data_IF_456052000427
#
_entry.id   IF_456052000427
#
_cell.length_a   1.000
_cell.length_b   1.000
_cell.length_c   1.000
_cell.angle_alpha   90.00
_cell.angle_beta   90.00
_cell.angle_gamma   90.00
#
_symmetry.space_group_name_H-M   'P 1'
#
loop_
_entity.id
_entity.type
_entity.pdbx_description
1 polymer ?
#
# COMPACT_ATOMS: atom_id res chain seq x y z
N UNK A 1 -19.26 8.30 -55.28
CA UNK A 1 -17.78 8.69 -54.72
C UNK A 1 -16.41 8.03 -55.15
N UNK A 2 -15.92 8.96 -55.11
CA UNK A 2 -14.84 8.29 -55.92
C UNK A 2 -13.83 7.42 -54.90
N UNK A 3 -13.43 6.34 -55.64
CA UNK A 3 -12.16 5.58 -54.75
C UNK A 3 -11.27 5.95 -54.23
N UNK A 4 -10.33 6.86 -54.67
CA UNK A 4 -9.67 8.04 -53.78
C UNK A 4 -10.14 8.71 -52.60
N UNK A 5 -11.24 8.89 -52.91
CA UNK A 5 -12.28 9.83 -51.68
C UNK A 5 -12.55 9.20 -50.43
N UNK A 6 -13.21 7.49 -51.09
CA UNK A 6 -13.22 7.06 -49.78
C UNK A 6 -11.55 5.94 -48.96
N UNK A 7 -10.42 5.85 -49.37
CA UNK A 7 -9.70 5.73 -49.25
C UNK A 7 -8.99 6.38 -48.91
N UNK A 8 -8.66 7.59 -48.74
CA UNK A 8 -8.54 8.92 -47.31
C UNK A 8 -9.35 9.13 -46.23
N UNK A 9 -11.01 8.54 -46.77
CA UNK A 9 -11.41 8.44 -45.85
C UNK A 9 -11.10 7.51 -44.71
N UNK A 10 -10.88 6.28 -45.33
CA UNK A 10 -10.57 5.09 -44.27
C UNK A 10 -8.88 5.06 -43.42
N UNK A 11 -8.33 5.65 -44.19
CA UNK A 11 -6.89 6.21 -43.38
C UNK A 11 -7.00 7.50 -42.85
N UNK A 12 -8.04 8.03 -42.87
CA UNK A 12 -8.49 9.17 -41.61
C UNK A 12 -9.10 8.86 -40.66
N UNK A 13 -10.08 7.85 -40.47
CA UNK A 13 -10.44 7.16 -39.70
C UNK A 13 -9.51 5.98 -38.76
N UNK A 14 -8.98 5.31 -39.37
CA UNK A 14 -8.01 4.42 -38.76
C UNK A 14 -6.84 5.42 -38.33
N UNK A 15 -6.48 6.59 -38.80
CA UNK A 15 -5.33 7.58 -38.06
C UNK A 15 -5.84 8.04 -36.41
N UNK A 16 -7.35 8.65 -36.41
CA UNK A 16 -7.97 8.79 -35.31
C UNK A 16 -7.74 8.00 -34.06
N UNK A 17 -8.42 6.62 -34.71
CA UNK A 17 -8.91 5.43 -33.60
C UNK A 17 -7.44 5.28 -33.42
N UNK A 18 -6.28 4.83 -33.79
CA UNK A 18 -5.00 4.78 -33.19
C UNK A 18 -4.63 5.92 -32.58
N UNK A 19 -4.74 7.48 -32.46
CA UNK A 19 -4.12 8.28 -32.02
C UNK A 19 -5.14 8.23 -30.52
N UNK A 20 -6.59 8.03 -30.36
CA UNK A 20 -7.31 7.71 -29.70
C UNK A 20 -6.62 6.70 -28.32
N UNK A 21 -6.34 5.52 -29.16
CA UNK A 21 -6.02 4.51 -27.90
C UNK A 21 -4.40 4.88 -27.76
N UNK A 22 -3.57 5.27 -28.58
CA UNK A 22 -2.08 5.57 -28.11
C UNK A 22 -2.21 6.76 -26.98
N UNK A 23 -3.05 7.75 -26.85
CA UNK A 23 -3.18 8.99 -25.99
C UNK A 23 -3.91 8.03 -25.03
N UNK A 24 -5.22 7.50 -24.72
CA UNK A 24 -5.44 6.44 -23.36
C UNK A 24 -4.47 5.60 -23.03
N UNK A 25 -3.53 5.12 -23.34
CA UNK A 25 -2.00 4.04 -23.51
C UNK A 25 -1.48 5.00 -22.96
N UNK A 26 -1.00 5.88 -23.10
CA UNK A 26 -0.21 7.04 -22.74
C UNK A 26 -0.59 7.81 -21.06
N UNK A 27 -1.47 8.03 -21.29
CA UNK A 27 -2.37 8.42 -19.87
C UNK A 27 -2.51 7.49 -18.67
N UNK A 28 -2.84 6.14 -19.16
CA UNK A 28 -2.49 5.00 -18.51
C UNK A 28 -1.65 4.83 -17.58
N UNK A 29 -0.27 4.73 -18.43
CA UNK A 29 1.30 4.62 -17.61
C UNK A 29 1.54 5.85 -17.01
N UNK A 30 1.09 6.88 -16.46
CA UNK A 30 1.33 7.81 -15.37
C UNK A 30 0.44 7.71 -14.46
N UNK A 31 -0.57 6.92 -14.24
CA UNK A 31 -1.13 6.81 -13.42
C UNK A 31 -0.64 5.92 -12.04
N UNK A 32 -0.69 6.55 -10.88
CA UNK A 32 0.41 5.80 -9.22
C UNK A 32 -1.17 4.81 -9.27
N UNK A 33 -0.34 3.52 -8.83
CA UNK A 33 -0.74 2.25 -8.48
C UNK A 33 -0.13 1.94 -7.59
N UNK A 34 -0.97 1.65 -6.34
CA UNK A 34 -0.02 0.59 -5.24
C UNK A 34 -0.73 -0.27 -4.76
N UNK A 35 -0.46 -1.23 -4.70
CA UNK A 35 -1.38 -2.38 -3.85
C UNK A 35 -1.03 -2.69 -2.55
N UNK A 36 -1.39 -2.57 -1.48
CA UNK A 36 -1.57 -2.46 -0.06
C UNK A 36 -1.72 -3.80 0.46
N UNK A 37 -0.82 -4.77 0.82
CA UNK A 37 -1.52 -6.25 1.38
C UNK A 37 -0.68 -6.57 3.12
N UNK A 38 -1.17 -6.31 3.65
CA UNK A 38 -1.02 -7.52 5.09
C UNK A 38 -0.49 -8.80 5.13
N UNK A 39 0.59 -9.13 5.40
CA UNK A 39 1.31 -10.68 5.01
C UNK A 39 1.73 -10.58 6.67
N UNK A 40 1.73 -12.14 7.24
CA UNK A 40 2.50 -12.39 8.61
C UNK A 40 3.78 -12.52 7.79
N UNK A 41 5.08 -12.00 8.73
CA UNK A 41 6.37 -11.89 8.20
C UNK A 41 7.07 -12.56 9.61
N UNK A 42 8.38 -13.56 8.93
CA UNK A 42 8.98 -14.27 10.22
C UNK A 42 10.22 -13.21 10.19
N UNK A 43 10.44 -12.60 10.96
CA UNK A 43 11.67 -12.06 11.09
C UNK A 43 13.14 -12.87 11.46
N UNK A 44 14.14 -12.50 10.62
CA UNK A 44 15.26 -13.93 11.07
C UNK A 44 15.86 -13.35 12.13
N UNK A 45 16.26 -14.71 12.93
CA UNK A 45 15.99 -15.04 14.11
C UNK A 45 15.49 -14.89 15.20
N UNK A 46 13.82 -14.18 15.02
CA UNK A 46 12.77 -14.97 15.53
C UNK A 46 11.97 -15.97 15.53
N UNK A 47 11.54 -16.63 16.32
CA UNK A 47 10.25 -17.33 16.04
C UNK A 47 9.33 -17.12 16.54
N UNK A 48 8.83 -16.02 16.59
CA UNK A 48 7.51 -15.05 16.88
C UNK A 48 7.30 -14.80 14.90
N UNK A 49 5.58 -14.71 14.62
CA UNK A 49 5.30 -14.40 13.34
C UNK A 49 4.92 -12.43 13.51
N UNK A 50 5.77 -11.91 13.14
CA UNK A 50 5.02 -10.13 12.99
C UNK A 50 4.09 -10.16 12.28
N UNK A 51 3.57 -8.91 12.38
CA UNK A 51 2.68 -8.39 10.90
C UNK A 51 3.49 -7.58 10.08
N UNK A 52 3.22 -7.66 9.12
CA UNK A 52 4.47 -6.93 7.44
C UNK A 52 2.97 -6.43 6.82
N UNK A 53 3.31 -5.22 6.59
CA UNK A 53 2.71 -4.43 5.08
C UNK A 53 3.71 -4.87 4.30
N UNK A 54 3.07 -5.37 3.01
CA UNK A 54 3.99 -5.32 2.22
C UNK A 54 2.76 -4.60 1.18
N UNK A 55 3.70 -3.42 -0.02
CA UNK A 55 3.69 -2.21 -0.47
C UNK A 55 4.08 -2.42 -1.78
N UNK A 56 3.48 -2.81 -3.02
CA UNK A 56 3.82 -3.08 -4.20
C UNK A 56 3.29 -2.09 -5.13
N UNK A 57 4.40 -1.30 -5.53
CA UNK A 57 4.28 -0.37 -7.03
C UNK A 57 3.64 -0.90 -8.17
N UNK A 58 2.61 -0.66 -8.53
CA UNK A 58 2.17 -1.66 -9.59
C UNK A 58 2.02 -0.54 -11.16
N UNK A 59 2.61 0.51 -10.81
CA UNK A 59 2.68 1.87 -11.81
C UNK A 59 4.13 1.39 -12.57
N UNK A 60 4.24 2.16 -13.90
CA UNK A 60 5.31 2.82 -14.67
C UNK A 60 6.60 3.19 -14.16
N UNK A 61 6.52 4.39 -13.43
CA UNK A 61 6.76 5.12 -12.33
C UNK A 61 7.17 4.93 -11.21
N UNK A 62 8.35 5.35 -10.68
CA UNK A 62 8.67 5.74 -9.61
C UNK A 62 7.47 6.56 -8.39
N UNK A 63 7.62 6.12 -7.09
CA UNK A 63 6.61 6.28 -6.29
C UNK A 63 7.09 6.77 -5.13
N UNK A 64 7.39 7.82 -4.65
CA UNK A 64 7.74 7.65 -3.06
C UNK A 64 6.35 7.59 -2.18
N UNK A 65 6.50 6.35 -1.30
CA UNK A 65 6.16 5.94 -0.31
C UNK A 65 6.44 6.96 1.54
N UNK A 66 5.01 8.27 1.66
CA UNK A 66 5.69 8.94 3.10
C UNK A 66 5.36 8.44 4.26
N UNK A 67 4.15 7.54 4.07
CA UNK A 67 3.15 6.87 5.65
C UNK A 67 2.58 5.65 5.26
N UNK A 68 3.10 4.70 6.38
CA UNK A 68 2.02 3.44 6.38
C UNK A 68 1.28 3.19 8.22
N UNK A 69 0.52 2.79 7.65
CA UNK A 69 -0.32 2.58 8.98
C UNK A 69 -1.77 1.79 8.69
N UNK A 70 -2.18 2.05 9.71
CA UNK A 70 -3.28 1.21 9.90
C UNK A 70 -4.77 2.04 10.44
N UNK A 71 -6.08 1.72 9.43
CA UNK A 71 -7.27 2.75 9.45
C UNK A 71 -8.47 1.79 10.51
N UNK A 72 -8.60 2.52 11.27
CA UNK A 72 -9.56 2.39 12.29
C UNK A 72 -10.90 3.25 12.88
N UNK A 73 -12.10 2.66 12.21
CA UNK A 73 -13.15 3.75 12.27
C UNK A 73 -13.20 5.04 11.08
N UNK A 74 -12.24 4.72 10.05
CA UNK A 74 -11.87 5.78 9.12
C UNK A 74 -10.92 6.85 9.50
N UNK A 75 -10.48 6.78 10.26
CA UNK A 75 -9.31 7.62 11.26
C UNK A 75 -8.11 6.52 11.23
N UNK A 76 -7.11 7.40 10.74
CA UNK A 76 -6.00 6.63 10.38
C UNK A 76 -4.52 7.31 11.19
N UNK A 77 -4.31 5.68 11.62
CA UNK A 77 -3.06 6.35 12.76
C UNK A 77 -1.84 5.45 11.59
N UNK A 78 -1.28 6.13 11.73
CA UNK A 78 -0.04 6.29 11.10
C UNK A 78 1.41 5.40 12.42
N UNK A 79 1.43 4.29 11.51
CA UNK A 79 2.75 3.58 11.93
C UNK A 79 3.71 3.70 12.10
N UNK A 80 4.43 4.43 10.50
CA UNK A 80 5.71 4.81 10.37
C UNK A 80 5.09 6.11 9.22
N UNK A 81 5.67 7.26 9.70
CA UNK A 81 5.70 8.85 8.75
C UNK A 81 6.94 8.47 8.29
N UNK A 82 7.22 10.05 7.86
CA UNK A 82 8.37 11.05 7.84
C UNK A 82 8.82 11.49 8.41
N UNK A 83 7.58 12.31 10.09
CA UNK A 83 7.77 12.87 11.05
C UNK A 83 8.52 11.80 12.14
N UNK A 84 8.43 12.31 13.30
CA UNK A 84 8.91 11.32 14.57
C UNK A 84 8.72 9.88 14.32
N UNK A 85 8.83 9.31 14.63
CA UNK A 85 8.38 7.63 14.44
C UNK A 85 9.01 7.29 16.22
N UNK A 86 8.58 7.40 17.23
CA UNK A 86 9.04 7.07 18.63
C UNK A 86 9.92 5.47 18.73
N UNK A 87 10.11 5.00 17.68
CA UNK A 87 10.52 3.58 17.51
C UNK A 87 12.13 3.86 16.83
N UNK A 88 12.20 4.85 15.87
CA UNK A 88 13.71 5.16 15.28
C UNK A 88 14.32 5.63 16.28
N UNK A 89 14.62 6.03 17.19
CA UNK A 89 15.69 6.34 17.93
C UNK A 89 16.79 5.14 18.56
N UNK A 90 15.78 4.38 18.00
CA UNK A 90 16.21 2.73 18.55
C UNK A 90 17.46 2.08 17.20
N UNK A 91 17.26 2.40 15.59
CA UNK A 91 17.15 1.96 14.71
C UNK A 91 18.16 2.63 13.75
N UNK A 92 18.48 4.12 13.90
CA UNK A 92 19.23 4.93 13.28
C UNK A 92 18.97 5.12 11.85
N UNK A 93 18.19 4.34 10.74
CA UNK A 93 17.10 4.66 9.85
C UNK A 93 16.05 5.27 9.42
N UNK A 94 16.09 6.30 8.84
CA UNK A 94 14.80 6.95 8.25
C UNK A 94 14.31 5.69 7.23
N UNK A 95 12.95 5.35 8.00
CA UNK A 95 12.48 4.20 6.86
C UNK A 95 11.45 5.02 6.19
N UNK A 96 10.89 6.69 6.43
CA UNK A 96 10.22 6.99 4.98
C UNK A 96 10.99 8.92 4.90
N UNK A 97 10.28 9.15 3.92
CA UNK A 97 9.83 8.74 2.49
C UNK A 97 10.93 7.93 2.07
N UNK A 98 10.35 6.92 1.82
CA UNK A 98 10.45 5.49 0.78
C UNK A 98 10.38 5.41 -0.90
N UNK A 99 11.46 5.56 -1.54
CA UNK A 99 11.21 5.49 -2.57
C UNK A 99 10.89 4.53 -3.60
N UNK A 100 9.75 3.48 -3.97
CA UNK A 100 9.49 2.18 -4.85
C UNK A 100 10.02 2.59 -6.34
N UNK A 101 10.65 2.29 -6.78
CA UNK A 101 10.71 2.03 -8.28
C UNK A 101 9.46 1.25 -8.51
N UNK A 102 9.09 1.54 -10.14
CA UNK A 102 8.39 0.39 -10.72
C UNK A 102 8.54 -0.63 -10.83
N UNK A 103 7.14 -1.34 -10.51
CA UNK A 103 7.35 -3.15 -10.04
C UNK A 103 7.92 -3.47 -9.26
N UNK A 104 8.44 -2.58 -8.28
CA UNK A 104 8.97 -3.05 -6.87
C UNK A 104 8.08 -2.99 -6.22
N UNK A 105 8.46 -4.07 -4.72
CA UNK A 105 7.74 -4.23 -3.68
C UNK A 105 8.79 -3.73 -2.48
N UNK A 106 7.98 -3.09 -1.33
CA UNK A 106 8.92 -3.17 0.01
C UNK A 106 7.95 -3.91 0.90
N UNK A 107 8.67 -4.52 2.05
CA UNK A 107 7.81 -4.86 3.17
C UNK A 107 8.15 -4.23 4.45
N UNK A 108 7.29 -3.27 5.07
CA UNK A 108 7.31 -3.07 6.45
C UNK A 108 7.03 -3.60 7.21
N UNK A 109 7.91 -4.12 8.55
CA UNK A 109 7.64 -5.17 9.44
C UNK A 109 6.79 -4.40 10.40
N UNK A 110 5.74 -4.65 11.40
CA UNK A 110 5.19 -3.90 12.16
C UNK A 110 5.92 -4.80 13.81
N UNK A 111 6.46 -4.02 14.46
CA UNK A 111 7.11 -4.82 15.60
C UNK A 111 5.85 -5.02 16.89
N UNK A 112 6.13 -6.44 17.10
CA UNK A 112 4.79 -6.38 18.24
C UNK A 112 4.56 -5.66 19.46
N UNK A 113 5.48 -4.65 19.56
CA UNK A 113 5.53 -3.72 20.86
C UNK A 113 4.74 -2.69 20.06
N UNK A 114 4.73 -2.34 19.09
CA UNK A 114 3.89 -1.16 18.35
C UNK A 114 2.73 -1.48 18.11
N UNK A 115 2.46 -2.56 17.97
CA UNK A 115 0.79 -3.41 17.89
C UNK A 115 0.43 -3.71 19.32
N UNK A 116 0.77 -3.64 20.46
CA UNK A 116 0.66 -3.74 21.85
C UNK A 116 0.44 -2.19 22.28
N UNK A 117 1.01 -1.08 21.36
CA UNK A 117 1.04 0.35 22.25
C UNK A 117 -0.51 0.78 21.61
N UNK A 118 -0.84 0.38 20.36
CA UNK A 118 -2.53 0.70 20.14
C UNK A 118 -3.19 0.16 21.22
N UNK A 119 -3.93 0.86 21.70
CA UNK A 119 -5.10 0.27 22.86
C UNK A 119 -5.71 -1.06 22.35
N UNK A 120 -5.83 -2.11 22.87
CA UNK A 120 -6.28 -3.47 22.69
C UNK A 120 -7.71 -3.28 21.62
N UNK A 121 -8.30 -2.53 22.19
CA UNK A 121 -9.70 -2.18 21.65
C UNK A 121 -9.59 -0.95 20.24
N UNK A 122 -8.82 -0.63 20.39
CA UNK A 122 -8.41 0.38 18.90
C UNK A 122 -8.01 -1.16 17.51
N UNK A 123 -6.76 -1.82 18.20
CA UNK A 123 -6.56 -3.11 17.47
C UNK A 123 -7.57 -3.85 16.89
N UNK A 124 -8.60 -4.05 17.95
CA UNK A 124 -9.72 -5.07 17.38
C UNK A 124 -10.68 -4.62 16.32
N UNK A 125 -10.61 -3.03 15.88
CA UNK A 125 -11.39 -2.66 15.27
C UNK A 125 -10.55 -2.43 13.70
N UNK A 126 -9.50 -2.53 13.65
CA UNK A 126 -8.50 -2.49 12.10
C UNK A 126 -8.96 -2.97 11.27
N UNK A 127 -9.92 -2.30 9.87
CA UNK A 127 -10.20 -3.02 9.30
C UNK A 127 -8.91 -2.98 8.05
N UNK A 128 -8.05 -2.08 7.79
CA UNK A 128 -7.45 -1.88 6.58
C UNK A 128 -6.17 -1.22 7.10
N UNK A 129 -4.99 -1.59 6.66
CA UNK A 129 -3.89 -1.30 6.51
C UNK A 129 -3.85 0.08 5.02
N UNK A 130 -3.52 1.02 5.22
CA UNK A 130 -2.91 1.95 4.60
C UNK A 130 -1.58 2.11 4.06
N UNK A 131 -1.26 2.73 2.80
CA UNK A 131 0.04 4.00 2.14
C UNK A 131 -0.60 5.01 1.80
N UNK A 132 0.27 5.96 1.86
CA UNK A 132 -0.15 7.64 1.87
C UNK A 132 1.43 7.70 0.99
N UNK A 133 1.35 8.31 -0.15
CA UNK A 133 2.33 8.94 -1.22
C UNK A 133 2.86 10.19 -0.54
N UNK A 134 3.98 10.57 -0.94
CA UNK A 134 4.13 11.89 -1.18
C UNK A 134 3.17 13.11 -2.27
N UNK A 135 2.96 12.41 -2.90
CA UNK A 135 1.72 13.33 -3.78
C UNK A 135 -0.18 13.52 -2.67
N UNK A 136 0.10 13.03 -1.67
CA UNK A 136 -1.34 12.70 -1.43
C UNK A 136 -2.14 11.58 -1.39
N UNK A 137 -1.82 10.54 -2.20
CA UNK A 137 -2.85 9.68 -2.76
C UNK A 137 -2.36 8.29 -1.43
N UNK A 138 -3.94 7.77 -1.47
CA UNK A 138 -3.83 6.91 -0.17
C UNK A 138 -4.34 5.28 -1.07
N UNK A 139 -3.74 4.83 -0.80
CA UNK A 139 -3.89 3.20 -0.97
C UNK A 139 -3.96 1.94 0.22
N UNK A 140 -5.15 1.50 -0.22
CA UNK A 140 -5.91 0.86 1.50
C UNK A 140 -5.89 -0.78 0.64
N UNK A 141 -5.40 -1.69 1.58
CA UNK A 141 -5.61 -3.15 1.55
C UNK A 141 -5.47 -3.84 2.74
N UNK A 142 -6.80 -4.92 2.65
CA UNK A 142 -6.88 -5.99 3.91
C UNK A 142 -6.44 -7.34 3.47
N UNK A 143 -6.44 -8.14 4.18
CA UNK A 143 -5.99 -9.41 3.99
C UNK A 143 -6.68 -10.46 4.84
N UNK A 144 -6.31 -11.94 4.86
CA UNK A 144 -6.62 -12.54 5.81
C UNK A 144 -5.16 -12.85 6.55
N UNK A 145 -4.38 -12.38 6.62
CA UNK A 145 -3.46 -12.24 7.89
C UNK A 145 -3.84 -10.94 8.84
N UNK A 146 -3.97 -10.07 8.10
CA UNK A 146 -4.52 -8.37 9.52
C UNK A 146 -5.79 -9.39 9.57
N UNK A 147 -7.00 -10.01 9.57
CA UNK A 147 -7.55 -10.07 10.14
C UNK A 147 -7.35 -11.37 11.31
N UNK A 148 -6.51 -12.23 10.71
CA UNK A 148 -6.13 -13.49 11.76
C UNK A 148 -5.46 -12.81 13.02
N UNK A 149 -4.51 -11.56 12.90
CA UNK A 149 -3.93 -11.14 13.69
C UNK A 149 -4.89 -9.88 14.31
N UNK A 150 -5.90 -9.61 14.06
CA UNK A 150 -6.97 -9.43 14.94
C UNK A 150 -7.73 -10.27 15.97
N UNK A 151 -7.38 -11.34 15.50
CA UNK A 151 -8.89 -12.36 16.03
C UNK A 151 -7.82 -12.67 17.07
N UNK A 152 -6.58 -13.47 16.83
CA UNK A 152 -5.28 -13.70 17.80
C UNK A 152 -5.25 -12.89 19.33
N UNK A 153 -5.38 -11.74 18.82
CA UNK A 153 -5.32 -10.65 19.58
C UNK A 153 -5.88 -10.71 20.93
N UNK A 154 -7.91 -11.16 20.28
CA UNK A 154 -8.88 -11.33 20.90
C UNK A 154 -9.40 -12.37 21.97
N UNK A 155 -8.57 -13.35 21.44
CA UNK A 155 -8.25 -14.33 22.37
C UNK A 155 -7.53 -14.21 23.19
N UNK A 156 -6.39 -13.33 23.40
CA UNK A 156 -5.07 -13.57 24.51
C UNK A 156 -5.79 -12.83 25.97
N UNK A 157 -6.85 -11.54 25.27
CA UNK A 157 -7.12 -10.85 26.00
C UNK A 157 -8.32 -11.55 26.98
N UNK A 158 -8.84 -11.93 26.74
CA UNK A 158 -9.82 -12.87 27.18
C UNK A 158 -9.31 -14.10 27.88
N UNK A 159 -8.31 -14.91 27.81
CA UNK A 159 -7.50 -15.68 28.73
C UNK A 159 -6.72 -15.23 29.64
N UNK A 160 -6.20 -14.28 29.75
CA UNK A 160 -6.05 -13.16 30.97
C UNK A 160 -6.73 -12.69 32.04
N UNK A 161 -7.93 -12.88 32.00
CA UNK A 161 -9.09 -12.38 32.88
C UNK A 161 -9.30 -13.57 33.66
N UNK A 162 -8.79 -14.92 33.66
CA UNK A 162 -9.27 -15.98 34.46
C UNK A 162 -8.56 -16.24 35.61
#
# INVERSE_FOLDING_TARGET
MNFITSMTLAIAVLGAVLGIINTIHSLSRDRILLKVIPERVVPKGHNKRDLGIRIINLSYIAVSVEEVGFEIKGEKIPLFDSGVSLSRAALGERMFPKRLEPRTSMTVTVPWEVLKSLKSEEFKRVKFAYARTSCGLIFKGSSGALRQAVYDDRIKDRGSNV
#
